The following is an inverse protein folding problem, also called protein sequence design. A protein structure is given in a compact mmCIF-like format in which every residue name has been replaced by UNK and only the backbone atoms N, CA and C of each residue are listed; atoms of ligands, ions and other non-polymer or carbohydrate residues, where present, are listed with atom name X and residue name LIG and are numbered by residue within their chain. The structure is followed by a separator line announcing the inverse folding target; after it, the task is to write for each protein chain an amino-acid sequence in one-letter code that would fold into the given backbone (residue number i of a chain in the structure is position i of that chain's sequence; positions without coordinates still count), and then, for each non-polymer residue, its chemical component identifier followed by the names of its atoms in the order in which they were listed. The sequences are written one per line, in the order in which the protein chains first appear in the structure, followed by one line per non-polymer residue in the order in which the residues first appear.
data_IF_490244750942
#
_entry.id   IF_490244750942
#
_cell.length_a   1.000
_cell.length_b   1.000
_cell.length_c   1.000
_cell.angle_alpha   90.00
_cell.angle_beta   90.00
_cell.angle_gamma   90.00
#
_symmetry.space_group_name_H-M   'P 1'
#
loop_
_entity.id
_entity.type
_entity.pdbx_description
1 polymer ?
#
# COMPACT_ATOMS: atom_id res chain seq x y z
N UNK A 1 68.20 8.69 23.07
CA UNK A 1 67.21 9.59 22.85
C UNK A 1 66.67 9.11 21.66
N UNK A 2 66.78 7.75 20.70
CA UNK A 2 65.76 7.76 19.65
C UNK A 2 65.22 6.50 19.36
N UNK A 3 64.36 5.75 20.86
CA UNK A 3 63.55 4.86 20.04
C UNK A 3 61.99 5.32 20.28
N UNK A 4 61.62 6.52 20.70
CA UNK A 4 60.34 7.01 21.10
C UNK A 4 59.58 7.82 20.24
N UNK A 5 60.90 7.83 18.82
CA UNK A 5 60.29 8.64 17.61
C UNK A 5 59.76 7.75 16.90
N UNK A 6 60.60 6.57 16.76
CA UNK A 6 60.34 5.40 16.00
C UNK A 6 58.76 4.80 16.31
N UNK A 7 58.62 4.61 17.34
CA UNK A 7 57.04 3.86 17.63
C UNK A 7 55.82 5.04 17.59
N UNK A 8 55.96 6.27 17.25
CA UNK A 8 55.40 7.23 17.01
C UNK A 8 54.94 7.41 15.57
N UNK A 9 55.76 6.88 15.13
CA UNK A 9 56.26 6.87 13.31
C UNK A 9 55.05 5.66 12.80
N UNK A 10 55.60 4.98 13.43
CA UNK A 10 54.96 3.18 13.41
C UNK A 10 53.14 3.30 13.57
N UNK A 11 53.06 3.86 14.69
CA UNK A 11 51.43 4.16 14.68
C UNK A 11 50.91 4.96 14.39
N UNK A 12 51.24 6.06 13.26
CA UNK A 12 50.81 7.21 12.61
C UNK A 12 50.70 6.18 11.16
N UNK A 13 51.70 5.75 10.70
CA UNK A 13 51.26 4.86 10.02
C UNK A 13 50.06 3.86 9.46
N UNK A 14 50.39 3.35 10.74
CA UNK A 14 49.00 1.96 10.65
C UNK A 14 47.94 2.63 10.83
N UNK A 15 47.64 3.74 11.53
CA UNK A 15 46.42 4.98 11.89
C UNK A 15 45.70 5.44 10.19
N UNK A 16 46.92 5.75 9.39
CA UNK A 16 46.12 6.33 8.23
C UNK A 16 45.80 5.15 6.92
N UNK A 17 46.28 4.06 7.55
CA UNK A 17 46.35 2.46 6.52
C UNK A 17 44.66 2.19 7.09
N UNK A 18 44.55 2.36 8.45
CA UNK A 18 43.18 2.16 9.15
C UNK A 18 41.93 2.89 8.37
N UNK A 19 42.54 4.71 8.29
CA UNK A 19 41.58 5.18 8.15
C UNK A 19 41.25 5.17 6.06
N UNK A 20 42.37 5.17 5.26
CA UNK A 20 42.19 4.83 4.25
C UNK A 20 41.26 3.31 3.82
N UNK A 21 41.40 1.78 4.51
CA UNK A 21 40.72 1.07 4.39
C UNK A 21 39.04 1.08 4.61
N UNK A 22 39.01 2.14 6.06
CA UNK A 22 37.68 2.55 6.17
C UNK A 22 36.92 3.09 5.16
N UNK A 23 37.68 4.95 4.73
CA UNK A 23 37.23 5.05 3.18
C UNK A 23 36.74 4.27 2.30
N UNK A 24 38.28 3.31 1.90
CA UNK A 24 37.98 2.42 0.62
C UNK A 24 36.98 1.65 1.13
N UNK A 25 36.36 1.05 2.22
CA UNK A 25 35.09 -0.14 2.48
C UNK A 25 33.60 1.19 2.08
N UNK A 26 33.70 2.40 2.54
CA UNK A 26 32.62 2.97 2.44
C UNK A 26 32.35 2.85 0.96
N UNK A 27 33.58 3.62 0.13
CA UNK A 27 33.60 3.75 -1.01
C UNK A 27 33.00 2.84 -1.87
N UNK A 28 33.12 1.74 -1.51
CA UNK A 28 32.62 0.42 -2.30
C UNK A 28 31.54 0.08 -1.94
N UNK A 29 31.16 -0.16 -0.85
CA UNK A 29 29.92 0.01 -0.04
C UNK A 29 28.74 0.98 -0.83
N UNK A 30 29.27 2.12 -0.78
CA UNK A 30 28.22 3.14 -1.77
C UNK A 30 28.41 2.67 -3.49
N UNK A 31 28.83 2.25 -3.80
CA UNK A 31 29.74 1.65 -5.13
C UNK A 31 28.19 0.70 -5.52
N UNK A 32 28.68 0.02 -4.59
CA UNK A 32 27.97 -1.26 -4.69
C UNK A 32 26.08 -0.98 -4.17
N UNK A 33 26.08 -0.44 -3.22
CA UNK A 33 24.26 0.31 -3.13
C UNK A 33 23.86 1.29 -4.34
N UNK A 34 24.83 2.11 -4.83
CA UNK A 34 24.01 2.40 -6.35
C UNK A 34 24.08 1.60 -7.32
N UNK A 35 25.14 0.63 -7.40
CA UNK A 35 24.30 -0.88 -7.87
C UNK A 35 23.25 -1.27 -8.29
N UNK A 36 23.11 -1.69 -6.83
CA UNK A 36 22.05 -2.81 -6.94
C UNK A 36 21.02 -1.57 -6.69
N UNK A 37 20.81 -0.56 -6.48
CA UNK A 37 19.55 0.70 -6.20
C UNK A 37 19.50 1.77 -6.99
N UNK A 38 20.06 1.81 -7.94
CA UNK A 38 20.16 3.17 -8.70
C UNK A 38 20.66 4.18 -8.30
N UNK A 39 20.40 5.36 -8.50
CA UNK A 39 20.40 6.81 -8.23
C UNK A 39 19.39 7.12 -7.14
N UNK A 40 19.85 7.72 -6.04
CA UNK A 40 18.80 8.26 -5.27
C UNK A 40 17.71 9.19 -5.60
N UNK A 41 16.31 9.18 -5.80
CA UNK A 41 16.01 10.46 -6.13
C UNK A 41 16.71 11.88 -5.45
N UNK A 42 16.79 12.96 -5.89
CA UNK A 42 17.15 14.25 -5.52
C UNK A 42 15.90 15.03 -4.58
N UNK A 43 17.21 15.55 -3.46
CA UNK A 43 16.36 16.05 -2.98
C UNK A 43 15.57 17.45 -3.08
N UNK A 44 14.12 17.47 -3.55
CA UNK A 44 13.29 18.84 -4.28
C UNK A 44 13.53 20.07 -3.36
N UNK A 45 13.27 21.04 -4.22
CA UNK A 45 13.48 22.60 -3.65
C UNK A 45 12.68 22.90 -2.83
N UNK A 46 11.85 22.84 -2.65
CA UNK A 46 11.03 22.82 -1.35
C UNK A 46 10.84 21.90 -0.64
N UNK A 47 11.00 20.83 -0.33
CA UNK A 47 11.57 20.02 1.10
C UNK A 47 12.79 20.01 1.09
N UNK A 48 13.73 20.98 0.44
CA UNK A 48 15.02 21.67 1.27
C UNK A 48 14.58 22.90 1.75
N UNK A 49 14.10 24.06 1.08
CA UNK A 49 13.42 25.11 1.89
C UNK A 49 12.46 25.01 2.91
N UNK A 50 12.00 23.70 3.25
CA UNK A 50 10.91 23.64 4.35
C UNK A 50 12.19 22.92 5.53
N UNK A 51 13.58 22.72 5.37
CA UNK A 51 14.13 22.23 6.37
C UNK A 51 14.10 20.49 6.43
N UNK A 52 13.42 19.88 5.54
CA UNK A 52 13.32 18.10 5.44
C UNK A 52 13.91 17.41 4.88
N UNK A 53 15.31 17.73 4.42
CA UNK A 53 16.64 17.37 3.92
C UNK A 53 16.92 16.17 4.49
N UNK A 54 16.68 15.92 5.78
CA UNK A 54 17.37 14.83 6.28
C UNK A 54 16.49 13.99 6.81
N UNK A 55 15.04 14.21 6.90
CA UNK A 55 13.87 13.35 7.01
C UNK A 55 13.96 12.87 5.30
N UNK A 56 14.13 13.43 4.05
CA UNK A 56 14.07 12.62 2.60
C UNK A 56 15.08 11.97 2.31
N UNK A 57 16.34 12.18 2.72
CA UNK A 57 17.58 11.12 3.36
C UNK A 57 17.38 10.18 3.70
N UNK A 58 16.87 10.20 4.65
CA UNK A 58 16.05 9.14 5.60
C UNK A 58 15.18 8.27 4.57
N UNK A 59 14.12 8.78 4.07
CA UNK A 59 13.25 8.08 3.45
C UNK A 59 13.69 7.35 1.90
N UNK A 60 14.53 8.40 1.77
CA UNK A 60 15.09 7.90 -0.05
C UNK A 60 15.78 6.33 0.28
N UNK A 61 15.91 5.80 1.31
CA UNK A 61 17.04 4.77 1.94
C UNK A 61 15.84 3.58 2.25
N UNK A 62 15.02 4.18 2.79
CA UNK A 62 13.96 3.29 3.47
C UNK A 62 12.89 2.83 1.98
N UNK A 63 12.46 3.85 1.08
CA UNK A 63 11.95 2.97 0.14
C UNK A 63 12.34 2.62 -0.94
N UNK A 64 13.40 2.20 -0.93
CA UNK A 64 15.02 1.67 -2.30
C UNK A 64 14.08 0.21 -2.34
N UNK A 65 13.86 0.26 -3.72
CA UNK A 65 13.19 -0.92 -3.93
C UNK A 65 14.21 -2.31 -4.13
N UNK A 66 13.88 -3.10 -3.47
CA UNK A 66 15.12 -4.26 -3.06
C UNK A 66 14.47 -5.20 -4.47
N UNK A 67 15.94 -5.74 -5.05
CA UNK A 67 15.66 -6.61 -6.84
C UNK A 67 16.10 -7.79 -6.52
N UNK A 68 15.97 -8.76 -6.86
CA UNK A 68 15.75 -9.87 -7.16
C UNK A 68 16.94 -10.14 -8.29
N UNK A 69 16.72 -9.71 -9.48
CA UNK A 69 17.17 -9.52 -10.68
C UNK A 69 17.60 -8.12 -11.11
N UNK A 70 19.12 -8.63 -12.19
CA UNK A 70 19.62 -7.20 -12.47
C UNK A 70 19.12 -6.14 -13.18
N UNK A 71 18.54 -4.99 -12.50
CA UNK A 71 17.92 -4.09 -12.96
C UNK A 71 18.30 -3.46 -14.27
N UNK A 72 19.45 -3.56 -14.66
CA UNK A 72 20.09 -2.86 -15.76
C UNK A 72 19.11 -4.10 -17.13
N UNK A 73 19.18 -5.11 -16.73
CA UNK A 73 18.77 -5.70 -17.52
C UNK A 73 16.80 -6.86 -17.67
N UNK A 74 16.79 -5.99 -16.71
CA UNK A 74 15.23 -6.57 -16.52
C UNK A 74 14.27 -6.17 -17.47
N UNK A 75 13.75 -7.54 -17.39
CA UNK A 75 12.21 -7.55 -18.56
C UNK A 75 11.19 -7.98 -17.84
N UNK A 76 10.07 -7.01 -18.34
CA UNK A 76 9.13 -7.03 -17.54
C UNK A 76 8.30 -8.31 -17.73
N UNK A 77 7.45 -9.06 -17.38
CA UNK A 77 6.58 -10.04 -17.79
C UNK A 77 5.32 -9.96 -16.59
N UNK A 78 4.04 -10.88 -18.00
CA UNK A 78 2.82 -10.41 -17.03
C UNK A 78 2.92 -10.62 -15.40
N UNK A 79 3.77 -11.46 -15.25
CA UNK A 79 3.20 -11.74 -13.36
C UNK A 79 4.27 -10.32 -12.71
N UNK A 80 4.98 -10.13 -13.28
CA UNK A 80 5.93 -8.49 -12.96
C UNK A 80 4.65 -7.30 -12.67
N UNK A 81 3.49 -7.26 -13.84
CA UNK A 81 2.62 -6.46 -13.97
C UNK A 81 1.60 -6.60 -12.42
N UNK A 82 1.42 -7.85 -12.51
CA UNK A 82 0.56 -8.69 -11.01
C UNK A 82 1.14 -7.71 -9.98
N UNK A 83 2.45 -8.24 -9.39
CA UNK A 83 2.70 -7.98 -8.44
C UNK A 83 3.46 -6.71 -8.00
N UNK A 84 3.90 -5.63 -8.94
CA UNK A 84 3.62 -4.58 -9.03
C UNK A 84 2.62 -3.63 -8.02
N UNK A 85 1.36 -4.40 -8.06
CA UNK A 85 0.33 -3.59 -7.92
C UNK A 85 0.64 -3.61 -6.19
N UNK A 86 1.48 -4.96 -5.75
CA UNK A 86 2.34 -4.48 -4.13
C UNK A 86 3.08 -3.53 -3.76
N UNK A 87 3.78 -3.23 -4.96
CA UNK A 87 5.05 -2.27 -4.43
C UNK A 87 4.97 -1.21 -3.64
N UNK A 88 4.27 -0.73 -3.60
CA UNK A 88 3.70 0.50 -2.28
C UNK A 88 4.45 -0.27 -0.99
N UNK A 89 3.80 -1.42 -0.97
CA UNK A 89 4.20 -2.38 0.82
C UNK A 89 5.38 -2.89 0.46
N UNK A 90 5.75 -3.22 -0.92
CA UNK A 90 7.03 -4.06 -0.41
C UNK A 90 8.17 -3.09 -0.12
N UNK A 91 8.22 -1.28 -0.84
CA UNK A 91 8.83 -0.52 -0.93
C UNK A 91 9.00 -0.30 0.54
N UNK A 92 8.36 -0.42 1.88
CA UNK A 92 8.32 0.03 3.07
C UNK A 92 8.83 -1.31 4.08
N UNK A 93 8.49 -2.76 3.55
CA UNK A 93 8.66 -3.91 4.17
C UNK A 93 9.97 -4.45 3.60
N UNK A 94 11.13 -3.43 3.15
CA UNK A 94 12.06 -4.24 2.05
C UNK A 94 11.96 -5.43 1.67
N UNK A 95 10.82 -5.78 0.94
CA UNK A 95 10.57 -6.82 0.22
C UNK A 95 10.56 -7.06 -1.44
N UNK A 96 11.35 -8.15 -1.90
CA UNK A 96 11.28 -8.04 -3.09
C UNK A 96 10.19 -7.30 -4.09
N UNK A 97 10.21 -6.68 -4.52
CA UNK A 97 8.99 -6.08 -5.69
C UNK A 97 8.47 -7.01 -6.71
N UNK A 98 9.20 -7.77 -6.95
CA UNK A 98 9.49 -8.53 -8.19
C UNK A 98 8.73 -9.89 -7.78
N UNK A 99 8.95 -10.39 -6.55
CA UNK A 99 8.62 -11.71 -6.15
C UNK A 99 7.05 -11.83 -5.14
N UNK A 100 6.20 -13.01 -5.57
CA UNK A 100 5.57 -12.66 -4.03
C UNK A 100 6.26 -12.89 -2.92
N UNK A 101 7.93 -13.93 -2.85
CA UNK A 101 8.32 -13.99 -1.36
C UNK A 101 8.39 -12.36 -1.05
N UNK A 102 8.45 -13.04 0.78
CA UNK A 102 8.70 -11.55 1.80
C UNK A 102 10.09 -11.49 2.34
N UNK A 103 10.54 -10.72 2.82
CA UNK A 103 12.32 -10.59 3.04
C UNK A 103 12.18 -11.01 4.65
N UNK A 104 11.03 -11.00 5.21
CA UNK A 104 11.07 -11.23 6.53
C UNK A 104 9.99 -11.68 6.60
N UNK A 105 9.21 -13.00 6.44
CA UNK A 105 7.95 -13.56 6.79
C UNK A 105 7.48 -13.39 7.75
N UNK A 106 7.97 -13.93 9.19
CA UNK A 106 7.67 -13.77 10.49
C UNK A 106 7.32 -12.34 10.74
N UNK A 107 7.68 -10.81 10.65
CA UNK A 107 7.73 -10.21 10.75
C UNK A 107 6.65 -9.46 10.12
N UNK A 108 5.95 -9.87 8.87
CA UNK A 108 5.27 -9.47 8.02
C UNK A 108 3.97 -10.05 8.79
N UNK A 109 4.21 -11.25 9.42
CA UNK A 109 3.20 -12.40 9.75
C UNK A 109 2.58 -11.27 11.44
N UNK A 110 3.48 -10.85 12.15
CA UNK A 110 3.12 -10.32 13.38
C UNK A 110 2.43 -8.96 12.83
N UNK A 111 3.41 -8.22 11.67
CA UNK A 111 2.17 -6.36 11.54
C UNK A 111 0.60 -7.06 11.12
N UNK A 112 0.76 -8.14 10.22
CA UNK A 112 -0.42 -8.40 9.81
C UNK A 112 -1.87 -9.10 10.74
N UNK A 113 -1.63 -9.52 11.59
CA UNK A 113 -2.23 -9.86 13.11
C UNK A 113 -2.27 -8.48 13.90
N UNK A 114 -1.23 -8.10 14.16
CA UNK A 114 -1.53 -6.83 14.96
C UNK A 114 -2.30 -5.75 13.93
N UNK A 115 -2.35 -5.15 13.16
CA UNK A 115 -2.67 -3.90 12.45
C UNK A 115 -3.71 -4.35 11.40
N UNK A 116 -4.17 -5.96 11.35
CA UNK A 116 -4.88 -6.20 10.66
C UNK A 116 -6.51 -7.46 11.47
N UNK A 117 -5.67 -7.52 12.41
CA UNK A 117 -6.35 -9.00 13.08
C UNK A 117 -6.53 -10.09 12.28
N UNK A 118 -5.84 -10.47 11.63
CA UNK A 118 -5.68 -11.62 10.55
C UNK A 118 -4.76 -12.53 11.05
N UNK A 119 -5.22 -13.91 11.43
CA UNK A 119 -4.68 -14.72 12.17
C UNK A 119 -4.50 -15.88 11.62
N UNK A 120 -5.71 -15.86 10.69
CA UNK A 120 -6.01 -17.34 9.95
C UNK A 120 -6.34 -17.45 8.29
N UNK A 121 -6.65 -18.35 7.65
CA UNK A 121 -7.00 -18.15 6.50
C UNK A 121 -8.27 -17.77 6.33
N UNK A 122 -9.17 -17.81 7.00
CA UNK A 122 -10.68 -17.90 7.25
C UNK A 122 -10.99 -16.03 7.52
N UNK A 123 -10.15 -15.96 8.15
CA UNK A 123 -9.99 -13.89 8.15
C UNK A 123 -9.26 -13.19 7.22
N UNK A 124 -8.53 -14.03 6.63
CA UNK A 124 -7.82 -13.11 5.33
C UNK A 124 -9.06 -13.49 4.58
N UNK A 125 -9.47 -14.53 4.53
CA UNK A 125 -11.02 -14.61 3.30
C UNK A 125 -11.65 -13.16 3.27
N UNK A 126 -12.34 -13.49 4.43
CA UNK A 126 -13.06 -12.70 4.76
C UNK A 126 -12.99 -10.86 4.69
N UNK A 127 -11.36 -10.73 5.24
CA UNK A 127 -11.03 -9.41 4.77
C UNK A 127 -10.69 -9.27 3.03
N UNK A 128 -10.54 -9.96 2.45
CA UNK A 128 -10.18 -9.63 0.88
C UNK A 128 -11.54 -9.72 0.55
N UNK A 129 -12.46 -10.24 0.48
CA UNK A 129 -13.88 -10.49 0.69
C UNK A 129 -14.48 -8.92 0.62
N UNK A 130 -14.55 -8.42 2.29
CA UNK A 130 -14.68 -6.70 2.06
C UNK A 130 -14.13 -5.86 1.25
N UNK A 131 -12.77 -5.94 1.39
CA UNK A 131 -11.91 -4.90 0.34
C UNK A 131 -12.81 -5.07 -0.95
N UNK A 132 -12.76 -6.75 -1.79
CA UNK A 132 -13.42 -6.76 -3.06
C UNK A 132 -14.30 -5.84 -3.57
N UNK A 133 -15.43 -5.98 -2.57
CA UNK A 133 -16.96 -5.74 -2.42
C UNK A 133 -17.26 -4.32 -2.06
N UNK A 134 -16.91 -4.24 -0.69
CA UNK A 134 -17.73 -3.07 -0.43
C UNK A 134 -16.47 -1.63 0.09
N UNK A 135 -15.21 -2.32 1.43
CA UNK A 135 -14.04 -1.68 1.16
C UNK A 135 -14.37 -0.45 2.28
N UNK A 136 -13.37 0.89 1.94
CA UNK A 136 -13.71 2.06 2.68
C UNK A 136 -14.23 2.49 1.49
N UNK A 137 -14.78 2.65 0.70
CA UNK A 137 -14.89 3.34 -0.40
C UNK A 137 -16.20 3.66 -0.49
N UNK A 138 -16.93 2.54 0.13
CA UNK A 138 -18.32 2.95 -0.12
C UNK A 138 -18.71 3.73 1.48
N UNK A 139 -18.67 4.03 2.98
CA UNK A 139 -18.21 4.82 3.78
C UNK A 139 -17.60 6.48 3.06
N UNK A 140 -16.27 6.31 2.37
CA UNK A 140 -16.41 7.21 1.72
C UNK A 140 -16.87 7.60 0.85
N UNK A 141 -18.19 7.30 -0.18
CA UNK A 141 -18.87 7.82 -1.31
C UNK A 141 -19.76 8.11 -0.23
N UNK A 142 -20.74 7.66 0.71
CA UNK A 142 -21.27 7.99 1.21
C UNK A 142 -20.79 9.75 2.08
N UNK A 143 -19.74 9.51 2.71
CA UNK A 143 -19.43 10.76 3.36
C UNK A 143 -19.05 12.32 2.09
N UNK A 144 -18.34 11.57 1.22
CA UNK A 144 -18.68 12.44 -0.20
C UNK A 144 -19.64 13.23 -0.12
N UNK A 145 -20.93 12.53 -0.66
CA UNK A 145 -22.26 12.80 -1.13
C UNK A 145 -22.91 14.31 -0.44
N UNK A 146 -22.88 13.32 1.24
CA UNK A 146 -22.86 14.36 2.34
C UNK A 146 -22.72 15.50 2.37
N UNK A 147 -21.15 15.04 2.56
CA UNK A 147 -19.77 16.52 2.91
C UNK A 147 -20.10 17.26 1.65
N UNK A 148 -20.56 17.01 0.61
CA UNK A 148 -20.40 17.78 -0.69
C UNK A 148 -21.43 19.48 -0.91
N UNK A 149 -22.81 18.57 0.04
CA UNK A 149 -23.42 19.66 0.22
C UNK A 149 -23.05 20.89 1.65
N UNK A 150 -22.81 21.94 1.41
CA UNK A 150 -22.59 22.89 2.34
C UNK A 150 -23.23 22.99 3.57
N UNK A 151 -24.34 22.92 3.69
CA UNK A 151 -25.21 22.80 4.66
C UNK A 151 -25.29 21.74 5.77
N UNK A 152 -25.26 20.56 5.03
CA UNK A 152 -24.96 19.07 5.77
C UNK A 152 -23.31 19.22 5.97
N UNK A 153 -22.41 19.57 5.64
CA UNK A 153 -20.94 19.79 5.67
C UNK A 153 -21.40 20.64 7.18
N UNK A 154 -21.64 21.96 6.95
CA UNK A 154 -21.51 23.03 8.26
C UNK A 154 -22.16 22.04 9.37
N UNK A 155 -23.22 21.76 9.49
CA UNK A 155 -23.81 20.91 10.55
C UNK A 155 -23.26 20.34 11.43
N UNK A 156 -22.59 19.22 10.62
CA UNK A 156 -21.76 17.93 11.12
C UNK A 156 -20.46 18.67 11.34
N UNK A 157 -20.09 19.73 10.86
CA UNK A 157 -19.10 20.13 11.29
C UNK A 157 -19.17 20.95 12.79
N UNK A 158 -19.87 21.51 12.53
CA UNK A 158 -20.45 21.95 14.17
C UNK A 158 -20.49 21.20 15.16
N UNK A 159 -21.46 19.91 15.08
CA UNK A 159 -21.73 18.93 15.95
C UNK A 159 -20.01 18.22 16.62
N UNK A 160 -19.19 17.95 15.63
CA UNK A 160 -18.20 17.07 15.66
C UNK A 160 -16.95 18.29 16.64
N UNK A 161 -17.28 19.58 16.56
CA UNK A 161 -16.49 20.60 17.36
C UNK A 161 -16.88 20.48 18.13
N UNK A 162 -18.19 20.23 19.10
CA UNK A 162 -17.96 20.54 20.41
C UNK A 162 -17.17 19.35 21.15
N UNK A 163 -17.30 17.87 20.69
CA UNK A 163 -16.33 17.39 21.38
C UNK A 163 -14.67 16.78 20.61
N UNK A 164 -14.50 17.27 19.98
CA UNK A 164 -13.49 16.95 18.98
C UNK A 164 -12.05 17.43 19.68
N UNK A 165 -12.25 18.13 21.09
CA UNK A 165 -10.85 18.46 21.73
C UNK A 165 -11.04 16.87 22.91
N UNK A 166 -11.82 15.94 23.02
CA UNK A 166 -11.67 15.36 23.89
C UNK A 166 -12.27 14.05 23.54
N UNK A 167 -12.45 13.70 22.48
CA UNK A 167 -12.88 12.43 21.28
C UNK A 167 -11.69 12.14 20.13
N UNK A 168 -11.21 11.78 19.82
CA UNK A 168 -10.19 11.49 18.89
C UNK A 168 -11.27 10.98 17.31
N UNK A 169 -11.98 10.34 17.65
CA UNK A 169 -13.17 10.01 16.27
C UNK A 169 -13.77 11.56 16.38
N UNK A 170 -14.66 12.18 16.94
CA UNK A 170 -14.92 13.52 16.37
C UNK A 170 -13.77 14.62 15.84
N UNK A 171 -12.64 14.43 16.06
CA UNK A 171 -11.46 15.29 16.06
C UNK A 171 -11.25 14.91 14.21
N UNK A 172 -11.40 13.28 14.31
CA UNK A 172 -10.87 13.09 13.01
C UNK A 172 -12.12 13.29 11.73
N UNK A 173 -13.38 12.95 12.08
CA UNK A 173 -14.63 13.23 11.62
C UNK A 173 -14.70 14.88 11.78
N UNK A 174 -14.38 15.73 12.29
CA UNK A 174 -14.22 17.29 12.40
C UNK A 174 -13.07 17.49 11.14
N UNK A 175 -11.55 16.78 10.83
CA UNK A 175 -10.90 16.98 10.18
C UNK A 175 -11.08 16.72 8.28
N UNK A 176 -12.13 16.02 8.47
CA UNK A 176 -12.47 14.79 7.16
C UNK A 176 -13.68 16.01 6.74
N UNK A 177 -14.49 16.51 7.60
CA UNK A 177 -15.56 16.75 6.87
C UNK A 177 -15.33 18.77 6.59
N UNK A 178 -14.17 18.97 6.99
CA UNK A 178 -13.41 20.72 6.73
C UNK A 178 -12.91 20.30 5.37
N UNK A 179 -11.93 19.29 5.43
CA UNK A 179 -11.28 19.25 3.87
C UNK A 179 -12.37 19.15 2.71
N UNK A 180 -13.23 18.24 3.32
CA UNK A 180 -14.16 17.61 1.94
C UNK A 180 -15.13 18.64 1.35
N UNK A 181 -15.46 19.73 2.36
CA UNK A 181 -15.77 20.92 2.03
C UNK A 181 -14.95 21.67 1.36
N UNK A 182 -14.05 22.02 1.78
CA UNK A 182 -12.71 22.91 0.99
C UNK A 182 -12.54 21.83 -0.35
N UNK A 183 -12.85 21.26 -0.39
CA UNK A 183 -12.37 20.28 -1.51
C UNK A 183 -10.82 20.16 -2.06
N UNK A 184 -10.35 19.91 -0.82
CA UNK A 184 -8.74 19.88 -0.71
C UNK A 184 -8.35 18.39 -0.97
N UNK A 185 -7.23 19.34 -2.15
CA UNK A 185 -6.48 18.16 -3.09
C UNK A 185 -7.23 17.30 -3.56
N UNK A 186 -8.15 17.91 -3.86
CA UNK A 186 -9.44 17.32 -5.01
C UNK A 186 -10.31 16.28 -4.41
N UNK A 187 -10.34 16.07 -3.40
CA UNK A 187 -10.98 15.19 -2.92
C UNK A 187 -12.33 14.70 -3.30
N UNK A 188 -13.17 15.33 -3.49
CA UNK A 188 -14.50 14.64 -3.78
C UNK A 188 -14.40 14.39 -5.21
N UNK A 189 -13.10 14.42 -6.26
CA UNK A 189 -12.80 13.94 -7.57
C UNK A 189 -11.76 12.71 -7.57
N UNK A 190 -12.07 12.39 -6.31
CA UNK A 190 -11.01 10.92 -6.01
C UNK A 190 -11.77 9.85 -5.84
N UNK A 191 -11.13 8.89 -6.14
CA UNK A 191 -11.71 7.15 -6.05
C UNK A 191 -11.15 6.93 -5.01
N UNK A 192 -11.78 6.05 -4.14
CA UNK A 192 -10.94 5.70 -3.06
C UNK A 192 -10.87 4.09 -3.21
N UNK A 193 -10.82 3.32 -5.04
CA UNK A 193 -10.46 2.21 -5.33
C UNK A 193 -9.33 1.93 -4.71
N UNK A 194 -8.39 2.57 -5.48
CA UNK A 194 -7.01 2.15 -5.36
C UNK A 194 -6.43 2.06 -3.36
N UNK A 195 -7.06 2.53 -2.49
CA UNK A 195 -7.12 2.38 -1.12
C UNK A 195 -7.43 0.91 -0.55
N UNK A 196 -8.18 0.08 -1.10
CA UNK A 196 -8.77 -0.78 -1.23
C UNK A 196 -8.03 -1.79 -1.61
N UNK A 197 -7.58 -1.38 -3.13
CA UNK A 197 -7.24 -2.99 -4.11
C UNK A 197 -5.88 -3.18 -3.47
N UNK A 198 -5.31 -2.12 -3.56
CA UNK A 198 -3.17 -2.00 -3.16
C UNK A 198 -3.70 -3.16 -1.74
N UNK A 199 -4.13 -2.29 -1.15
CA UNK A 199 -4.32 -2.88 0.44
C UNK A 199 -4.30 -4.85 0.32
N UNK A 200 -5.75 -4.86 -0.35
CA UNK A 200 -6.27 -6.53 -1.09
C UNK A 200 -5.08 -7.36 -1.53
N UNK A 201 -3.81 -6.62 -2.75
CA UNK A 201 -3.11 -7.04 -2.98
C UNK A 201 -1.50 -7.47 -2.49
N UNK A 202 -1.78 -6.97 -1.21
CA UNK A 202 -0.73 -6.90 -0.26
C UNK A 202 -1.05 -8.07 0.26
N UNK A 203 -2.43 -8.19 1.06
CA UNK A 203 -2.64 -9.13 1.65
C UNK A 203 -2.35 -10.76 0.86
N UNK A 204 -3.24 -10.50 -0.15
CA UNK A 204 -2.85 -11.50 -1.24
C UNK A 204 -1.63 -12.09 -1.03
N UNK A 205 -0.77 -10.94 -1.23
CA UNK A 205 0.58 -11.63 -1.60
C UNK A 205 0.77 -12.33 0.34
N UNK A 206 0.76 -11.46 0.87
CA UNK A 206 1.03 -12.05 2.38
C UNK A 206 0.30 -13.55 2.07
N UNK A 207 -1.25 -13.81 2.01
CA UNK A 207 -1.34 -14.76 2.11
C UNK A 207 -0.99 -16.02 1.85
N UNK A 208 -0.26 -15.78 0.35
CA UNK A 208 0.44 -16.38 -0.40
C UNK A 208 1.89 -17.01 0.71
N UNK A 209 2.38 -16.63 0.64
CA UNK A 209 3.79 -16.67 2.15
C UNK A 209 3.33 -17.61 3.16
N UNK A 210 2.01 -16.79 3.62
CA UNK A 210 2.08 -17.68 5.22
C UNK A 210 0.71 -19.10 4.60
N UNK A 211 0.95 -19.60 3.46
CA UNK A 211 -0.04 -20.50 3.19
C UNK A 211 -1.40 -20.52 3.48
N UNK A 212 -2.01 -19.89 3.35
CA UNK A 212 -2.92 -19.35 3.57
C UNK A 212 -3.61 -19.38 2.27
N UNK A 213 -3.29 -18.97 1.51
CA UNK A 213 -3.38 -18.58 -0.55
C UNK A 213 -2.63 -19.74 -0.84
N UNK A 214 -2.88 -20.77 -1.95
CA UNK A 214 -2.21 -20.98 -2.88
C UNK A 214 -1.75 -20.16 -3.76
N UNK A 215 -0.69 -20.42 -4.35
CA UNK A 215 -0.16 -19.46 -5.01
C UNK A 215 -0.71 -18.81 -6.57
N UNK A 216 -1.44 -19.90 -6.73
CA UNK A 216 -2.18 -20.10 -8.16
C UNK A 216 -3.75 -18.84 -7.45
N UNK A 217 -3.94 -19.07 -6.12
CA UNK A 217 -5.31 -18.41 -5.58
C UNK A 217 -4.55 -16.97 -5.41
N UNK A 218 -3.22 -16.69 -5.12
CA UNK A 218 -2.58 -14.92 -5.42
C UNK A 218 -2.59 -14.62 -6.41
N UNK A 219 -1.96 -15.53 -7.72
CA UNK A 219 -1.59 -14.68 -8.27
C UNK A 219 -2.99 -14.47 -9.11
N UNK A 220 -4.51 -15.44 -9.54
CA UNK A 220 -5.50 -15.30 -9.71
C UNK A 220 -6.30 -13.92 -9.00
N UNK A 221 -6.39 -13.63 -7.40
CA UNK A 221 -6.33 -12.67 -6.76
C UNK A 221 -5.91 -11.25 -7.54
N UNK A 222 -4.68 -11.49 -7.80
CA UNK A 222 -3.93 -10.63 -8.22
C UNK A 222 -4.33 -9.56 -9.55
N UNK A 223 -4.45 -10.78 -10.59
CA UNK A 223 -5.18 -10.45 -11.59
C UNK A 223 -6.51 -10.14 -11.34
N UNK A 224 -7.38 -10.57 -10.54
CA UNK A 224 -8.66 -9.77 -10.65
C UNK A 224 -8.89 -8.20 -10.23
N UNK A 225 -7.70 -8.18 -8.82
CA UNK A 225 -7.42 -6.53 -8.48
C UNK A 225 -6.67 -5.91 -10.00
N UNK A 226 -5.94 -6.64 -10.70
CA UNK A 226 -5.21 -5.61 -11.62
C UNK A 226 -6.83 -4.97 -12.91
N UNK A 227 -7.55 -6.24 -12.93
CA UNK A 227 -8.80 -6.00 -14.07
C UNK A 227 -10.01 -5.15 -13.40
N UNK A 228 -9.64 -4.94 -11.93
CA UNK A 228 -10.98 -4.17 -11.78
C UNK A 228 -9.70 -2.65 -11.64
N UNK A 229 -8.58 -2.31 -11.19
CA UNK A 229 -7.66 -1.24 -11.34
C UNK A 229 -7.90 -0.57 -12.33
N UNK A 230 -7.72 -1.67 -13.56
CA UNK A 230 -7.80 -0.99 -15.05
C UNK A 230 -9.10 -0.50 -15.94
N UNK A 231 -10.22 -0.51 -14.75
CA UNK A 231 -11.70 0.13 -15.30
C UNK A 231 -11.47 1.46 -14.42
N UNK A 232 -10.86 1.86 -13.46
CA UNK A 232 -10.60 3.05 -12.59
C UNK A 232 -9.54 4.07 -13.37
N UNK A 233 -8.56 3.42 -13.92
CA UNK A 233 -7.02 4.18 -13.75
C UNK A 233 -6.33 3.47 -15.34
N UNK A 234 -5.86 4.81 -15.73
CA UNK A 234 -5.03 4.19 -17.09
C UNK A 234 -3.93 4.62 -16.72
N UNK A 235 -3.11 4.76 -15.65
CA UNK A 235 -1.83 4.77 -15.25
C UNK A 235 -1.52 4.51 -14.19
N UNK A 236 0.10 4.30 -13.71
CA UNK A 236 0.66 4.26 -12.40
C UNK A 236 0.69 5.22 -12.21
N UNK A 237 0.73 6.60 -12.52
CA UNK A 237 0.55 7.81 -11.82
C UNK A 237 -0.54 7.82 -11.31
N UNK A 238 -1.46 8.00 -12.31
CA UNK A 238 -3.40 8.32 -11.87
C UNK A 238 -3.41 7.09 -10.51
N UNK A 239 -3.06 5.87 -10.15
CA UNK A 239 -3.10 4.92 -9.42
C UNK A 239 -2.64 5.81 -7.95
N UNK A 240 -1.32 5.75 -8.39
CA UNK A 240 -0.85 6.70 -7.10
C UNK A 240 -0.95 7.61 -6.44
N UNK A 241 -1.19 8.59 -7.09
CA UNK A 241 -2.13 9.96 -7.10
C UNK A 241 -3.22 9.80 -5.89
N UNK A 242 -4.29 8.72 -6.63
CA UNK A 242 -5.87 8.35 -6.00
C UNK A 242 -5.21 7.49 -4.66
N UNK A 243 -4.32 6.81 -4.80
CA UNK A 243 -3.53 5.63 -3.45
C UNK A 243 -3.31 6.85 -2.52
N UNK A 244 -2.24 7.88 -2.59
CA UNK A 244 -1.87 8.69 -1.76
C UNK A 244 -2.90 9.48 -1.17
N UNK A 245 -4.20 10.10 -2.27
CA UNK A 245 -5.01 11.05 -1.32
C UNK A 245 -5.90 10.67 -0.54
N UNK A 246 -6.00 9.22 -0.83
CA UNK A 246 -7.11 8.43 -0.07
C UNK A 246 -6.48 8.25 1.17
N UNK A 247 -4.86 7.44 1.13
CA UNK A 247 -4.28 7.40 2.18
C UNK A 247 -4.10 9.04 3.42
N UNK A 248 -4.31 9.88 3.00
CA UNK A 248 -4.21 11.04 3.60
C UNK A 248 -5.53 11.54 4.20
N UNK A 249 -6.24 11.28 3.39
CA UNK A 249 -8.06 11.03 3.68
C UNK A 249 -8.04 9.89 4.98
N UNK A 250 -7.27 8.46 4.78
CA UNK A 250 -7.71 7.66 5.96
C UNK A 250 -7.54 8.17 7.07
N UNK A 251 -6.17 8.58 7.05
CA UNK A 251 -5.05 9.04 8.28
C UNK A 251 -5.68 9.80 9.26
N UNK A 252 -6.48 11.33 8.44
CA UNK A 252 -7.53 11.76 9.07
C UNK A 252 -6.65 12.65 10.00
N UNK A 253 -5.18 13.17 10.26
CA UNK A 253 -4.49 13.67 10.82
C UNK A 253 -3.94 14.99 10.07
N UNK A 254 -3.67 16.21 11.15
CA UNK A 254 -2.93 17.39 10.72
C UNK A 254 -1.57 17.30 11.20
N UNK A 255 -1.24 18.82 10.90
CA UNK A 255 0.03 19.53 10.96
C UNK A 255 1.38 18.97 10.92
N UNK A 256 2.05 17.83 12.33
CA UNK A 256 3.33 17.87 11.84
C UNK A 256 2.91 16.43 11.54
N UNK A 257 2.33 15.46 11.30
CA UNK A 257 1.75 13.59 11.25
C UNK A 257 1.44 14.41 9.99
N UNK A 258 0.51 15.00 9.36
CA UNK A 258 0.07 15.03 8.40
C UNK A 258 1.07 15.36 6.89
N UNK A 259 2.32 16.53 7.61
CA UNK A 259 3.36 16.55 6.87
C UNK A 259 4.26 15.43 6.91
N UNK A 260 4.57 14.80 7.61
CA UNK A 260 5.49 13.87 7.61
C UNK A 260 4.56 12.81 6.15
N UNK A 261 3.62 12.13 6.78
CA UNK A 261 2.95 11.51 5.16
C UNK A 261 2.89 11.75 4.47
N UNK A 262 2.92 13.08 4.09
CA UNK A 262 3.36 13.94 2.66
C UNK A 262 4.59 13.33 2.37
N UNK A 263 5.52 13.57 2.84
CA UNK A 263 6.81 13.41 2.82
C UNK A 263 7.14 12.30 2.37
N UNK A 264 6.67 11.20 3.08
CA UNK A 264 6.70 9.96 2.94
C UNK A 264 6.25 9.47 2.03
N UNK A 265 4.71 10.01 1.39
CA UNK A 265 4.05 9.31 0.23
C UNK A 265 4.66 9.70 -1.30
N UNK A 266 4.74 11.51 -0.89
CA UNK A 266 5.67 11.91 -2.36
C UNK A 266 7.37 10.60 -2.70
N UNK A 267 7.87 10.79 -1.54
CA UNK A 267 9.61 9.69 -1.28
C UNK A 267 8.81 8.75 -2.10
N UNK A 268 7.81 7.55 -1.48
CA UNK A 268 7.65 6.41 -2.23
C UNK A 268 6.89 6.61 -3.83
N UNK A 269 6.32 7.63 -4.05
CA UNK A 269 6.01 7.78 -5.33
C UNK A 269 6.90 8.02 -6.26
N UNK A 270 8.22 8.86 -6.10
CA UNK A 270 9.41 8.92 -6.94
C UNK A 270 10.04 7.82 -7.27
N UNK A 271 10.07 6.66 -5.54
CA UNK A 271 10.99 5.71 -5.57
C UNK A 271 10.05 4.36 -6.27
N UNK A 272 8.87 4.35 -6.82
CA UNK A 272 7.77 3.54 -7.54
C UNK A 272 7.56 4.22 -8.78
N UNK A 273 7.82 5.80 -9.46
CA UNK A 273 7.83 6.23 -10.73
C UNK A 273 8.78 6.87 -11.40
N UNK A 274 9.77 6.75 -10.69
CA UNK A 274 11.27 7.34 -11.67
C UNK A 274 11.88 6.26 -12.34
N UNK A 275 12.40 6.31 -13.59
CA UNK A 275 13.40 6.03 -14.26
C UNK A 275 13.92 4.64 -13.68
N UNK A 276 13.34 3.56 -13.97
CA UNK A 276 14.32 2.00 -14.13
C UNK A 276 13.84 2.09 -12.30
N UNK A 277 12.19 2.38 -12.00
CA UNK A 277 12.05 1.95 -10.79
C UNK A 277 10.55 1.01 -11.21
N UNK A 278 10.13 0.25 -10.25
CA UNK A 278 8.80 -0.65 -10.16
C UNK A 278 7.99 -0.12 -11.57
N UNK A 279 7.09 0.58 -11.39
CA UNK A 279 6.20 1.01 -11.91
C UNK A 279 6.76 1.84 -13.38
N UNK A 280 8.02 2.41 -13.26
CA UNK A 280 8.52 3.17 -14.71
C UNK A 280 8.68 1.87 -15.52
N UNK A 281 9.22 0.63 -15.16
CA UNK A 281 9.99 -0.60 -16.24
C UNK A 281 8.84 -1.34 -16.29
N UNK A 282 7.83 -1.32 -15.75
CA UNK A 282 6.77 -2.42 -16.12
C UNK A 282 4.91 -1.23 -16.86
N UNK A 283 5.14 -1.74 -17.75
CA UNK A 283 3.59 -0.95 -18.72
C UNK A 283 2.29 -1.37 -18.30
N UNK A 284 2.26 0.15 -17.69
CA UNK A 284 0.25 -0.31 -17.38
C UNK A 284 -0.43 -0.98 -17.62
N UNK A 285 -0.41 -1.14 -19.37
CA UNK A 285 -1.07 -1.61 -20.26
C UNK A 285 -0.52 -3.22 -20.69
N UNK A 286 0.34 -3.44 -19.63
CA UNK A 286 1.11 -4.56 -20.56
C UNK A 286 -0.31 -6.07 -20.41
N UNK A 287 0.08 -7.03 -21.11
CA UNK A 287 -1.07 -7.43 -21.01
C UNK A 287 -0.83 -9.04 -19.87
N UNK A 288 -2.26 -9.09 -18.91
CA UNK A 288 -2.45 -10.15 -17.69
C UNK A 288 -3.01 -11.28 -18.50
N UNK A 289 -3.04 -12.82 -17.98
CA UNK A 289 -4.04 -13.09 -18.11
C UNK A 289 -5.56 -12.47 -17.29
N UNK A 290 -6.44 -12.85 -17.63
CA UNK A 290 -7.94 -12.34 -16.88
C UNK A 290 -7.95 -13.57 -15.50
N UNK A 291 -9.06 -13.37 -14.88
CA UNK A 291 -8.90 -14.16 -13.16
C UNK A 291 -9.71 -15.06 -13.30
N UNK A 292 -9.38 -15.83 -13.14
CA UNK A 292 -10.24 -16.93 -12.59
C UNK A 292 -11.58 -17.18 -11.93
N UNK A 293 -11.37 -15.87 -11.09
CA UNK A 293 -12.20 -15.98 -9.81
C UNK A 293 -12.19 -16.78 -9.06
N UNK A 294 -10.64 -18.12 -8.47
CA UNK A 294 -10.46 -18.65 -7.72
C UNK A 294 -10.97 -18.41 -5.97
N UNK A 295 -10.45 -17.11 -5.72
CA UNK A 295 -10.70 -16.58 -4.75
C UNK A 295 -12.63 -16.28 -4.68
N UNK A 296 -13.12 -16.48 -4.96
CA UNK A 296 -14.82 -16.25 -4.92
C UNK A 296 -15.03 -17.63 -4.86
N UNK A 297 -14.34 -18.71 -5.03
CA UNK A 297 -15.03 -20.15 -4.59
C UNK A 297 -14.86 -19.66 -2.89
N UNK A 298 -13.54 -19.96 -2.34
CA UNK A 298 -13.65 -19.55 -1.39
C UNK A 298 -14.80 -19.05 -0.12
N UNK A 299 -14.43 -17.37 -0.84
CA UNK A 299 -15.48 -16.92 -0.15
C UNK A 299 -16.75 -17.28 -0.16
N UNK A 300 -17.45 -17.61 -1.05
CA UNK A 300 -18.29 -18.27 -0.65
C UNK A 300 -19.22 -19.82 -0.08
N UNK A 301 -17.66 -20.34 0.20
CA UNK A 301 -17.27 -21.70 1.30
C UNK A 301 -17.16 -21.30 2.64
N UNK A 302 -16.86 -19.59 3.31
CA UNK A 302 -17.36 -19.25 3.84
C UNK A 302 -18.66 -18.92 4.93
N UNK A 303 -18.92 -19.33 6.04
CA UNK A 303 -19.65 -18.69 6.71
C UNK A 303 -19.66 -16.87 7.26
N UNK A 304 -20.26 -16.35 6.62
CA UNK A 304 -19.85 -14.82 6.47
C UNK A 304 -19.43 -14.02 5.25
N UNK A 305 -19.34 -14.81 3.90
CA UNK A 305 -19.05 -13.84 2.99
C UNK A 305 -20.11 -13.95 2.31
N UNK A 306 -21.54 -12.88 2.77
CA UNK A 306 -22.90 -12.74 2.25
C UNK A 306 -22.62 -11.46 0.75
N UNK A 307 -23.30 -11.54 -0.10
CA UNK A 307 -23.75 -10.90 -1.06
C UNK A 307 -23.70 -8.94 -0.53
N UNK A 308 -22.97 -8.27 -1.69
CA UNK A 308 -23.28 -6.90 -1.24
C UNK A 308 -24.68 -6.11 -0.87
N UNK A 309 -25.01 -6.09 0.03
CA UNK A 309 -26.36 -4.99 0.86
C UNK A 309 -26.64 -4.06 0.22
N UNK A 310 -28.07 -3.55 0.26
CA UNK A 310 -28.41 -2.93 -0.73
C UNK A 310 -27.53 -1.17 -0.49
N UNK A 311 -27.17 -0.51 -0.24
CA UNK A 311 -26.76 0.22 0.02
C UNK A 311 -25.17 0.30 -0.31
N UNK A 312 -24.48 -0.86 -0.02
CA UNK A 312 -22.92 -0.92 -0.49
C UNK A 312 -23.22 -0.96 -1.70
N UNK A 313 -24.00 -2.24 -2.56
CA UNK A 313 -24.67 -2.04 -3.86
C UNK A 313 -25.25 -0.64 -4.49
N UNK A 314 -25.73 0.21 -4.04
CA UNK A 314 -25.85 1.66 -4.71
C UNK A 314 -24.93 2.62 -4.86
N UNK A 315 -23.77 2.18 -4.09
CA UNK A 315 -22.50 3.15 -4.34
C UNK A 315 -21.33 2.29 -5.49
N UNK A 316 -21.70 1.36 -5.05
CA UNK A 316 -21.04 0.03 -6.13
C UNK A 316 -21.22 1.02 -7.68
N UNK A 317 -19.27 0.70 -8.19
CA UNK A 317 -18.67 0.68 -9.73
C UNK A 317 -19.80 -0.45 -10.66
N UNK A 318 -19.09 -0.45 -11.53
CA UNK A 318 -19.78 -1.73 -12.34
C UNK A 318 -18.63 -2.68 -12.52
N UNK A 319 -17.36 -2.45 -11.77
CA UNK A 319 -16.27 -3.91 -11.49
C UNK A 319 -16.74 -4.41 -10.27
N UNK A 320 -17.59 -3.69 -9.15
CA UNK A 320 -17.74 -4.24 -8.09
C UNK A 320 -18.95 -5.19 -8.14
N UNK A 321 -19.92 -4.68 -8.51
CA UNK A 321 -21.26 -4.84 -8.97
C UNK A 321 -21.17 -6.33 -9.86
N UNK A 322 -20.31 -6.39 -11.10
CA UNK A 322 -19.56 -7.51 -11.10
C UNK A 322 -19.61 -8.63 -10.44
N UNK A 323 -18.11 -8.30 -9.63
CA UNK A 323 -17.94 -9.41 -8.37
C UNK A 323 -18.97 -9.91 -7.71
N UNK A 324 -19.75 -8.91 -7.09
CA UNK A 324 -21.02 -9.29 -6.41
C UNK A 324 -22.12 -10.33 -7.19
N UNK A 325 -22.00 -9.93 -8.36
CA UNK A 325 -23.42 -10.54 -8.93
C UNK A 325 -22.46 -12.29 -9.40
N UNK A 326 -21.09 -12.27 -9.45
CA UNK A 326 -20.50 -14.00 -9.60
C UNK A 326 -21.27 -14.05 -8.19
N UNK A 327 -20.71 -13.25 -7.51
CA UNK A 327 -20.98 -13.90 -5.81
C UNK A 327 -22.08 -14.93 -5.60
N UNK A 328 -23.34 -13.75 -5.97
CA UNK A 328 -24.54 -14.22 -5.85
C UNK A 328 -24.83 -15.49 -7.01
N UNK A 329 -24.44 -15.19 -8.10
CA UNK A 329 -24.67 -16.13 -8.96
C UNK A 329 -24.48 -17.90 -8.67
N UNK A 330 -23.20 -17.89 -7.99
CA UNK A 330 -22.91 -18.97 -7.58
C UNK A 330 -22.86 -19.37 -6.11
N UNK A 331 -23.44 -18.62 -5.29
CA UNK A 331 -24.44 -18.87 -4.15
C UNK A 331 -25.88 -19.32 -4.53
N UNK A 332 -26.03 -19.05 -5.19
CA UNK A 332 -27.77 -19.69 -6.01
C UNK A 332 -27.49 -21.11 -6.36
N UNK A 333 -26.46 -21.32 -6.73
CA UNK A 333 -26.18 -22.69 -7.62
C UNK A 333 -25.74 -24.26 -6.54
N UNK A 334 -25.47 -23.33 -5.43
CA UNK A 334 -25.75 -24.11 -4.37
C UNK A 334 -27.08 -24.90 -3.42
N UNK A 335 -27.29 -25.84 -3.98
CA UNK A 335 -28.78 -26.57 -2.93
C UNK A 335 -28.33 -26.68 -1.65
N UNK A 336 -29.03 -25.29 -0.74
CA UNK A 336 -29.34 -25.50 0.55
C UNK A 336 -28.35 -26.11 1.46
N UNK A 337 -26.76 -25.72 1.96
CA UNK A 337 -26.41 -25.96 3.31
C UNK A 337 -27.28 -25.24 4.10
N UNK A 338 -28.70 -25.91 5.00
CA UNK A 338 -28.81 -25.37 5.98
C UNK A 338 -27.73 -24.66 6.84
N UNK A 339 -27.92 -23.52 7.21
CA UNK A 339 -27.19 -23.03 8.11
C UNK A 339 -27.23 -23.86 9.59
N UNK A 340 -26.55 -24.75 10.55
CA UNK A 340 -26.86 -24.60 11.53
C UNK A 340 -26.90 -23.98 12.62
N UNK A 341 -27.58 -23.18 13.02
CA UNK A 341 -27.37 -22.33 14.06
C UNK A 341 -26.96 -22.80 15.22
N UNK A 342 -25.88 -22.85 15.67
CA UNK A 342 -25.21 -23.28 16.86
C UNK A 342 -24.94 -22.18 17.78
N UNK A 343 -25.99 -21.25 18.41
CA UNK A 343 -26.26 -20.62 18.93
C UNK A 343 -26.15 -22.03 20.26
N UNK A 344 -24.98 -22.28 20.33
CA UNK A 344 -24.68 -22.99 21.93
C UNK A 344 -24.71 -21.50 23.24
N UNK A 345 -25.96 -22.08 23.99
CA UNK A 345 -26.04 -20.80 25.11
C UNK A 345 -24.94 -21.22 26.29
#
# INVERSE_FOLDING_TARGET
MSSTTSMNLVGVGIAIVLIAAVIIGVLLWRAHLKRKFGPLPPVPDDVRAAGDAKQWAYLNRHHMPVWTSDPAHFVPAAHHRLIAITAPYALCHHDPWELLDLSDPDDNRTMIERDWGISSRAELIEQLHSLLTEGHRSTFAAERDRWSDPQLAEADAARFRLDAATSQPHAEALWRVERMRNNERNIRNIDYTAWDLIRAAMLARNGAVFGWLTSEQAWDTLALIDWALRQQYSSWAQLWEAFRVTRWWWISEGGETERWNDLHDRNRGLALLSPGRPWAVVPWDMPVPGPQLLIVDDMIALDGAEPMGPQAREYATGWERWIDDQIRARTTKRPGTHRFNNKLD
#
